data_IF_759705038094
#
_entry.id   IF_759705038094
#
_cell.length_a   1.000
_cell.length_b   1.000
_cell.length_c   1.000
_cell.angle_alpha   90.00
_cell.angle_beta   90.00
_cell.angle_gamma   90.00
#
_symmetry.space_group_name_H-M   'P 1'
#
loop_
_entity.id
_entity.type
_entity.pdbx_description
1 polymer ?
#
# COMPACT_ATOMS: atom_id res chain seq x y z
N UNK A 1 -17.68 -20.25 24.93
CA UNK A 1 -16.80 -19.33 25.83
C UNK A 1 -16.57 -17.90 25.16
N UNK A 2 -16.99 -16.77 24.70
CA UNK A 2 -17.04 -15.44 24.07
C UNK A 2 -15.98 -14.72 24.50
N UNK A 3 -15.25 -14.68 23.75
CA UNK A 3 -13.84 -14.17 23.33
C UNK A 3 -13.84 -12.57 23.17
N UNK A 4 -14.05 -11.68 23.99
CA UNK A 4 -13.78 -9.89 23.80
C UNK A 4 -12.74 -10.09 23.24
N UNK A 5 -12.92 -9.41 21.59
CA UNK A 5 -11.81 -8.59 20.99
C UNK A 5 -11.66 -7.26 21.34
N UNK A 6 -10.98 -6.84 22.00
CA UNK A 6 -10.86 -5.18 22.17
C UNK A 6 -9.76 -4.45 21.28
N UNK A 7 -10.41 -3.25 20.26
CA UNK A 7 -9.42 -3.04 19.33
C UNK A 7 -8.88 -1.15 20.07
N UNK A 8 -7.81 -1.02 19.78
CA UNK A 8 -7.16 0.18 20.01
C UNK A 8 -7.15 0.60 18.83
N UNK A 9 -7.04 2.34 18.59
CA UNK A 9 -7.30 3.46 17.83
C UNK A 9 -5.51 3.85 17.61
N UNK A 10 -4.90 4.36 16.65
CA UNK A 10 -3.63 4.92 16.42
C UNK A 10 -3.95 6.24 16.67
N UNK A 11 -3.73 7.05 17.72
CA UNK A 11 -3.87 8.72 17.88
C UNK A 11 -3.39 9.35 17.29
N UNK A 12 -2.02 9.14 16.87
CA UNK A 12 -0.85 9.38 16.24
C UNK A 12 -1.43 10.54 14.83
N UNK A 13 -0.51 11.58 14.64
CA UNK A 13 -1.02 12.74 13.98
C UNK A 13 -0.43 12.42 12.63
N UNK A 14 -1.48 11.50 11.69
CA UNK A 14 -1.64 10.91 10.52
C UNK A 14 -1.90 11.81 9.42
N UNK A 15 -1.14 12.52 8.74
CA UNK A 15 -1.69 13.18 7.94
C UNK A 15 -1.29 12.74 6.11
N UNK A 16 -2.36 13.14 5.24
CA UNK A 16 -2.20 13.06 3.86
C UNK A 16 -1.32 13.89 2.85
N UNK A 17 0.06 13.06 2.83
CA UNK A 17 1.55 14.26 2.41
C UNK A 17 1.27 14.11 0.76
N UNK A 18 0.32 13.24 -0.09
CA UNK A 18 0.71 12.74 -0.79
C UNK A 18 -0.41 12.43 -1.38
N UNK A 19 -1.68 12.62 -2.52
CA UNK A 19 -2.48 11.83 -3.35
C UNK A 19 -2.33 11.57 -4.73
N UNK A 20 -2.06 10.55 -5.18
CA UNK A 20 -1.90 10.56 -6.97
C UNK A 20 -3.08 9.72 -7.63
N UNK A 21 -3.38 10.87 -8.87
CA UNK A 21 -4.61 9.94 -9.83
C UNK A 21 -4.15 9.35 -10.81
N UNK A 22 -5.28 8.72 -11.60
CA UNK A 22 -5.28 8.68 -12.71
C UNK A 22 -5.35 9.74 -13.74
N UNK A 23 -4.61 10.45 -14.93
CA UNK A 23 -3.50 9.77 -15.61
C UNK A 23 -1.93 9.68 -14.01
N UNK A 24 -1.32 8.75 -14.21
CA UNK A 24 -0.54 8.05 -13.26
C UNK A 24 0.82 9.20 -12.85
N UNK A 25 0.35 10.08 -11.97
CA UNK A 25 1.58 11.03 -11.14
C UNK A 25 1.28 12.27 -10.78
N UNK A 26 -0.63 12.54 -11.23
CA UNK A 26 -1.34 13.47 -11.17
C UNK A 26 -1.39 13.88 -9.67
N UNK A 27 -0.55 14.39 -8.91
CA UNK A 27 -1.26 14.99 -7.42
C UNK A 27 -2.49 15.96 -7.40
N UNK A 28 -3.32 15.14 -6.62
CA UNK A 28 -4.63 15.39 -6.17
C UNK A 28 -4.77 16.37 -4.60
N UNK A 29 -3.15 15.94 -4.03
CA UNK A 29 -3.84 16.56 -2.87
C UNK A 29 -1.95 16.41 -2.08
N UNK A 30 -1.66 17.60 -1.34
CA UNK A 30 0.19 17.59 -1.12
C UNK A 30 0.85 17.49 -2.15
N UNK A 31 2.02 17.52 -2.04
CA UNK A 31 3.33 17.05 -3.15
C UNK A 31 3.90 16.16 -2.80
N UNK A 32 4.78 15.54 -3.96
CA UNK A 32 6.04 14.98 -3.84
C UNK A 32 7.35 15.77 -2.93
N UNK A 33 7.07 17.06 -3.04
CA UNK A 33 8.14 17.32 -2.19
C UNK A 33 7.66 17.45 -0.70
N UNK A 34 6.45 17.56 0.10
CA UNK A 34 5.89 17.49 1.14
C UNK A 34 5.94 15.62 1.23
N UNK A 35 6.19 14.82 0.73
CA UNK A 35 6.41 13.14 1.11
C UNK A 35 7.46 12.95 1.05
N UNK A 36 8.56 13.82 0.24
CA UNK A 36 9.88 13.64 0.44
C UNK A 36 10.63 14.44 1.36
N UNK A 37 9.89 15.49 2.05
CA UNK A 37 10.45 15.83 3.17
C UNK A 37 9.87 15.34 4.54
N UNK A 38 8.60 14.57 4.60
CA UNK A 38 8.44 13.69 5.63
C UNK A 38 9.22 12.54 5.74
N UNK A 39 9.61 12.00 4.70
CA UNK A 39 10.30 10.81 4.54
C UNK A 39 11.71 11.08 4.96
N UNK A 40 12.56 12.44 4.47
CA UNK A 40 14.06 13.08 5.00
C UNK A 40 14.21 13.42 6.42
N UNK A 41 12.65 13.62 6.89
CA UNK A 41 12.67 13.38 8.31
C UNK A 41 12.65 12.60 9.68
N UNK A 42 12.13 11.37 8.45
CA UNK A 42 11.85 10.06 9.51
C UNK A 42 10.86 9.83 9.67
N UNK A 43 9.68 10.38 9.33
CA UNK A 43 8.61 10.13 9.48
C UNK A 43 7.99 8.74 8.72
N UNK A 44 7.48 7.94 9.16
CA UNK A 44 6.52 6.67 9.09
C UNK A 44 5.64 7.01 8.12
N UNK A 45 5.46 5.78 7.05
CA UNK A 45 4.67 6.17 6.14
C UNK A 45 3.40 5.19 5.67
N UNK A 46 2.40 5.37 5.55
CA UNK A 46 1.19 4.67 5.53
C UNK A 46 0.65 4.69 3.96
N UNK A 47 0.39 3.72 3.14
CA UNK A 47 -0.75 3.75 1.88
C UNK A 47 -1.72 3.29 1.92
N UNK A 48 -2.69 4.10 1.36
CA UNK A 48 -3.63 3.47 0.51
C UNK A 48 -3.68 3.41 -0.59
N UNK A 49 -4.08 2.10 -1.06
CA UNK A 49 -3.78 2.00 -2.72
C UNK A 49 -5.32 1.56 -3.17
N UNK A 50 -5.67 1.86 -4.30
CA UNK A 50 -6.85 1.96 -4.89
C UNK A 50 -6.77 1.82 -6.34
N UNK A 51 -6.49 -0.02 -6.70
CA UNK A 51 -6.01 -0.64 -7.81
C UNK A 51 -7.47 -0.74 -8.58
N UNK A 52 -8.38 -0.47 -8.39
CA UNK A 52 -9.55 -0.69 -8.99
C UNK A 52 -10.42 0.18 -8.31
N UNK A 53 -11.85 0.69 -8.72
CA UNK A 53 -12.85 1.40 -8.11
C UNK A 53 -13.85 0.39 -7.69
N UNK A 54 -14.62 -0.49 -7.77
CA UNK A 54 -14.75 -1.80 -7.69
C UNK A 54 -13.91 -3.05 -6.34
N UNK A 55 -12.78 -3.01 -6.40
CA UNK A 55 -12.00 -3.70 -5.49
C UNK A 55 -11.95 -2.93 -4.23
N UNK A 56 -12.34 -1.35 -4.33
CA UNK A 56 -11.89 -1.23 -2.82
C UNK A 56 -10.66 -0.52 -2.22
N UNK A 57 -10.69 -0.10 -1.36
CA UNK A 57 -9.39 0.40 -0.59
C UNK A 57 -8.59 -0.37 -0.16
N UNK A 58 -7.07 -0.98 -0.19
CA UNK A 58 -5.90 -1.43 0.55
C UNK A 58 -5.13 -0.88 1.37
N UNK A 59 -5.51 -0.91 2.30
CA UNK A 59 -4.34 0.03 3.40
C UNK A 59 -3.32 -0.79 3.88
N UNK A 60 -2.31 -0.37 3.73
CA UNK A 60 -1.09 -1.12 4.14
C UNK A 60 0.14 -0.17 4.90
N UNK A 61 1.20 -0.72 5.52
CA UNK A 61 2.03 0.11 5.45
C UNK A 61 3.52 0.07 4.62
N UNK A 62 4.62 1.05 4.49
CA UNK A 62 5.87 1.16 3.39
C UNK A 62 6.69 0.16 4.50
N UNK A 63 7.33 -0.78 4.19
CA UNK A 63 8.09 -1.90 5.08
C UNK A 63 10.04 -0.57 4.75
N UNK A 64 10.39 -0.57 3.83
CA UNK A 64 11.05 0.28 2.99
C UNK A 64 10.95 1.19 2.18
N UNK A 65 11.63 2.56 2.07
CA UNK A 65 11.23 3.21 1.44
C UNK A 65 12.85 3.59 0.63
N UNK A 66 12.62 4.14 -0.55
CA UNK A 66 13.64 4.53 -1.06
C UNK A 66 13.61 6.41 -2.17
N UNK A 67 14.77 7.20 -1.57
CA UNK A 67 14.58 8.39 -2.39
C UNK A 67 15.39 7.95 -3.49
N UNK A 68 15.19 8.59 -4.83
CA UNK A 68 15.97 8.77 -6.12
C UNK A 68 15.73 10.16 -6.06
N UNK A 69 17.27 10.28 -5.46
CA UNK A 69 17.77 11.93 -5.75
C UNK A 69 18.23 12.67 -7.33
N UNK A 70 17.86 11.75 -8.11
CA UNK A 70 18.05 12.70 -9.16
C UNK A 70 16.55 13.39 -9.81
N UNK A 71 15.65 12.19 -9.65
CA UNK A 71 14.23 12.06 -10.04
C UNK A 71 13.22 13.41 -9.04
N UNK A 72 13.76 12.89 -7.87
CA UNK A 72 12.87 13.49 -6.35
C UNK A 72 11.72 12.34 -6.12
N UNK A 73 11.91 11.33 -7.45
CA UNK A 73 10.97 10.41 -7.22
C UNK A 73 11.03 9.53 -5.77
N UNK A 74 9.78 9.34 -4.66
CA UNK A 74 9.91 8.40 -4.36
C UNK A 74 9.93 7.15 -4.06
N UNK A 75 10.15 5.69 -3.85
CA UNK A 75 9.56 4.54 -4.40
C UNK A 75 9.72 3.74 -2.71
N UNK A 76 8.08 3.14 -2.29
CA UNK A 76 8.27 2.23 -1.33
C UNK A 76 8.00 1.12 -1.59
N UNK A 77 8.43 -0.21 -0.75
CA UNK A 77 7.73 -0.96 -0.74
C UNK A 77 7.21 -1.74 0.11
N UNK A 78 5.95 -2.50 0.25
CA UNK A 78 5.18 -3.04 1.21
C UNK A 78 5.29 -4.60 0.93
N UNK A 79 5.38 -4.82 2.15
CA UNK A 79 5.73 -7.13 2.05
C UNK A 79 5.00 -7.32 3.07
N UNK A 80 4.17 -6.76 3.80
CA UNK A 80 3.97 -7.80 5.07
C UNK A 80 2.35 -8.64 4.27
N UNK A 81 1.97 -8.69 2.95
CA UNK A 81 0.99 -9.03 2.65
C UNK A 81 0.66 -11.00 2.25
N UNK A 82 -0.78 -11.35 2.82
CA UNK A 82 -0.94 -12.71 2.18
C UNK A 82 -2.07 -12.76 1.38
N UNK A 83 -2.49 -13.88 0.65
CA UNK A 83 -3.70 -13.19 0.00
C UNK A 83 -4.64 -14.20 0.35
N UNK A 84 -6.09 -13.39 0.52
CA UNK A 84 -6.87 -13.92 1.03
C UNK A 84 -8.07 -13.92 0.18
N UNK A 85 -9.40 -13.63 0.74
CA UNK A 85 -10.51 -14.17 -0.14
C UNK A 85 -11.70 -13.66 0.86
N UNK A 86 -13.32 -12.87 -0.02
CA UNK A 86 -14.02 -12.80 0.47
C UNK A 86 -14.79 -14.17 1.39
N UNK A 87 -15.23 -14.31 2.27
CA UNK A 87 -15.55 -15.73 3.11
C UNK A 87 -17.00 -15.86 1.95
N UNK A 88 -17.72 -16.62 2.54
CA UNK A 88 -19.54 -16.83 2.29
C UNK A 88 -19.81 -16.17 3.59
N UNK A 89 -19.51 -15.39 4.50
CA UNK A 89 -20.08 -15.06 5.59
C UNK A 89 -19.71 -13.32 5.05
N UNK A 90 -20.84 -12.44 4.91
CA UNK A 90 -20.74 -10.89 4.43
C UNK A 90 -19.70 -10.04 4.58
N UNK A 91 -19.51 -9.98 5.88
CA UNK A 91 -18.71 -9.65 6.93
C UNK A 91 -17.24 -9.93 6.92
N UNK A 92 -16.83 -11.50 6.28
CA UNK A 92 -15.74 -11.80 6.75
C UNK A 92 -14.52 -12.05 5.43
N UNK A 93 -13.44 -11.68 5.80
CA UNK A 93 -12.23 -12.06 4.66
C UNK A 93 -11.27 -13.70 5.20
N UNK A 94 -11.44 -14.57 4.51
CA UNK A 94 -10.84 -15.50 4.72
C UNK A 94 -9.53 -15.68 3.98
N UNK A 95 -8.66 -16.87 4.33
CA UNK A 95 -7.35 -16.96 3.82
C UNK A 95 -8.28 -17.85 3.00
N UNK A 96 -7.45 -18.08 1.55
CA UNK A 96 -7.80 -18.84 0.38
C UNK A 96 -6.58 -19.67 0.47
N UNK A 97 -6.89 -21.02 -0.03
CA UNK A 97 -6.49 -22.78 0.34
C UNK A 97 -5.48 -22.71 -0.38
N UNK A 98 -5.08 -21.88 -1.97
CA UNK A 98 -3.94 -22.00 -2.53
C UNK A 98 -3.32 -20.57 -2.23
N UNK A 99 -2.56 -20.47 -0.63
CA UNK A 99 -1.91 -19.18 -0.39
C UNK A 99 -0.88 -18.36 -0.96
N UNK A 100 -0.78 -17.42 -1.76
CA UNK A 100 0.47 -16.89 -1.92
C UNK A 100 0.91 -15.48 -1.25
N UNK A 101 2.38 -15.07 -0.98
CA UNK A 101 2.58 -13.89 -0.38
C UNK A 101 3.22 -12.70 -1.76
N UNK A 102 2.76 -11.59 -1.51
CA UNK A 102 2.80 -10.97 -2.78
C UNK A 102 3.27 -9.51 -2.28
N UNK A 103 4.19 -8.76 -2.92
CA UNK A 103 4.53 -7.31 -2.37
C UNK A 103 4.18 -6.62 -3.23
N UNK A 104 4.09 -4.57 -3.06
CA UNK A 104 4.18 -3.86 -3.82
C UNK A 104 5.13 -2.78 -3.97
N UNK A 105 5.61 -2.86 -4.79
CA UNK A 105 6.73 -1.31 -5.24
C UNK A 105 5.57 -0.56 -5.85
N UNK A 106 5.49 0.70 -5.25
CA UNK A 106 4.77 2.16 -4.91
C UNK A 106 5.31 2.96 -5.71
N UNK A 107 5.71 4.02 -6.33
CA UNK A 107 6.14 5.06 -6.80
C UNK A 107 5.42 6.30 -6.79
N UNK A 108 6.23 7.42 -6.00
CA UNK A 108 4.76 8.81 -5.79
C UNK A 108 4.74 9.39 -7.33
N UNK A 109 5.32 8.89 -8.32
CA UNK A 109 4.57 9.30 -9.55
C UNK A 109 3.38 8.65 -9.99
N UNK A 110 3.00 7.65 -8.87
CA UNK A 110 1.50 6.50 -9.65
C UNK A 110 1.73 5.20 -9.47
N UNK A 111 2.55 4.81 -10.86
CA UNK A 111 2.63 3.33 -10.85
C UNK A 111 3.17 2.45 -9.25
N UNK A 112 1.91 1.59 -9.57
CA UNK A 112 2.35 0.25 -8.59
C UNK A 112 2.04 -1.09 -9.45
N UNK A 113 3.41 -1.53 -8.81
CA UNK A 113 3.86 -2.83 -9.23
C UNK A 113 3.43 -3.92 -8.29
N UNK A 114 2.50 -5.02 -8.36
CA UNK A 114 2.59 -6.26 -7.54
C UNK A 114 3.03 -7.06 -8.24
N UNK A 115 3.92 -7.93 -7.04
CA UNK A 115 4.56 -9.07 -7.57
C UNK A 115 4.36 -10.50 -6.32
N UNK A 116 4.24 -11.61 -7.16
CA UNK A 116 3.19 -12.72 -5.47
C UNK A 116 3.69 -13.84 -6.38
N UNK A 117 4.03 -15.20 -5.35
CA UNK A 117 4.67 -16.08 -5.46
C UNK A 117 3.84 -16.94 -4.24
N UNK A 118 3.62 -18.39 -5.12
CA UNK A 118 2.90 -19.42 -3.96
C UNK A 118 3.92 -19.30 -2.38
N UNK A 119 2.67 -19.71 -1.66
CA UNK A 119 3.44 -19.72 -0.10
C UNK A 119 4.08 -21.22 0.17
N UNK A 120 5.16 -21.30 0.29
CA UNK A 120 5.73 -22.35 0.32
C UNK A 120 6.49 -23.22 -0.73
N UNK A 121 6.48 -22.21 -1.60
CA UNK A 121 7.10 -22.92 -3.16
C UNK A 121 7.87 -21.92 -3.69
N UNK A 122 8.97 -21.84 -4.27
CA UNK A 122 9.37 -20.56 -4.56
C UNK A 122 9.20 -20.25 -6.44
N UNK A 123 7.44 -20.32 -6.76
CA UNK A 123 7.17 -20.12 -8.05
C UNK A 123 6.04 -18.86 -8.26
N UNK A 124 7.13 -18.23 -8.96
CA UNK A 124 6.12 -16.77 -9.50
C UNK A 124 4.75 -17.38 -9.56
N UNK A 125 3.95 -16.08 -9.17
CA UNK A 125 2.27 -16.53 -9.56
C UNK A 125 1.93 -15.40 -10.07
N UNK A 126 2.08 -14.00 -10.19
CA UNK A 126 1.65 -12.72 -10.74
C UNK A 126 3.35 -11.41 -10.83
N UNK A 127 3.33 -10.90 -11.70
CA UNK A 127 3.77 -9.49 -11.97
C UNK A 127 3.11 -8.49 -12.95
N UNK A 128 2.51 -7.64 -12.04
CA UNK A 128 1.33 -7.09 -12.39
C UNK A 128 1.56 -5.59 -12.16
N UNK A 129 1.61 -4.65 -13.48
CA UNK A 129 1.70 -3.40 -13.01
C UNK A 129 0.15 -2.47 -13.10
N UNK A 130 0.03 -1.56 -12.37
CA UNK A 130 -1.25 -0.96 -12.29
C UNK A 130 -0.80 0.68 -12.35
N UNK A 131 -0.84 1.07 -13.39
CA UNK A 131 -0.36 2.67 -14.13
C UNK A 131 -1.75 3.35 -13.63
N UNK A 132 -2.95 3.05 -13.36
CA UNK A 132 -4.08 3.40 -12.93
C UNK A 132 -4.75 3.25 -11.66
N UNK A 133 -3.80 2.98 -10.46
CA UNK A 133 -3.82 2.58 -9.22
C UNK A 133 -3.76 4.24 -8.40
N UNK A 134 -4.74 4.84 -7.57
CA UNK A 134 -4.97 5.78 -6.67
C UNK A 134 -4.13 5.49 -5.73
N UNK A 135 -2.92 6.43 -4.90
CA UNK A 135 -2.26 6.05 -3.84
C UNK A 135 -2.32 7.25 -2.77
N UNK A 136 -2.73 6.98 -1.91
CA UNK A 136 -2.78 8.29 -0.58
C UNK A 136 -1.59 7.76 0.12
N UNK A 137 -0.54 8.58 0.44
CA UNK A 137 0.30 8.46 1.02
C UNK A 137 0.00 9.15 2.44
N UNK A 138 0.66 8.53 3.79
CA UNK A 138 -0.28 9.34 4.87
C UNK A 138 1.62 9.36 5.61
N UNK A 139 2.07 10.41 6.01
CA UNK A 139 3.01 10.47 7.06
C UNK A 139 2.39 10.57 8.56
N UNK A 140 3.08 10.47 9.43
CA UNK A 140 2.88 10.19 11.07
C UNK A 140 4.07 11.69 11.44
N UNK A 141 3.49 12.80 11.39
CA UNK A 141 4.58 13.79 11.38
C UNK A 141 4.02 14.80 13.13
#
# INVERSE_FOLDING_TARGET
>A
MRRIIEWIVDTRPWSVVLETVDPPGQAMKGSVFDLKDAVMGGARIRLNVLLDPLAGSFFTQANNIRADIATDTIYAQAMDHMSDQKSRVSEEYELQKSLFHWYLTISSEGPVRMTAWNFGIDTLRYDENAPEARVTWFANL
#
